data_IF_959415864214
#
_entry.id   IF_959415864214
#
_cell.length_a   1.000
_cell.length_b   1.000
_cell.length_c   1.000
_cell.angle_alpha   90.00
_cell.angle_beta   90.00
_cell.angle_gamma   90.00
#
_symmetry.space_group_name_H-M   'P 1'
#
loop_
_entity.id
_entity.type
_entity.pdbx_description
1 polymer ?
#
# COMPACT_ATOMS: atom_id res chain seq x y z
N UNK A 1 15.45 -22.44 -3.87
CA UNK A 1 15.47 -20.87 -4.71
C UNK A 1 13.55 -20.54 -4.21
N UNK A 2 13.85 -18.82 -3.54
CA UNK A 2 12.80 -18.68 -2.99
C UNK A 2 12.13 -17.53 -3.78
N UNK A 3 12.40 -17.78 -5.14
CA UNK A 3 12.00 -16.68 -6.09
C UNK A 3 10.50 -16.68 -6.26
N UNK A 4 9.77 -16.13 -7.17
CA UNK A 4 9.77 -15.31 -8.38
C UNK A 4 8.42 -14.58 -8.28
N UNK A 5 7.93 -14.56 -9.87
CA UNK A 5 6.39 -13.76 -10.01
C UNK A 5 5.49 -14.38 -9.26
N UNK A 6 5.57 -15.51 -8.84
CA UNK A 6 4.39 -16.26 -8.25
C UNK A 6 4.71 -16.83 -6.47
N UNK A 7 3.52 -16.66 -6.19
CA UNK A 7 3.47 -16.41 -4.88
C UNK A 7 3.90 -18.16 -4.29
N UNK A 8 4.90 -18.54 -3.49
CA UNK A 8 4.82 -19.66 -3.12
C UNK A 8 4.62 -20.35 -1.44
N UNK A 9 4.03 -21.40 -1.06
CA UNK A 9 3.84 -21.68 -0.21
C UNK A 9 4.90 -22.68 0.33
N UNK A 10 5.70 -22.51 1.70
CA UNK A 10 6.22 -23.07 2.55
C UNK A 10 6.37 -24.18 3.76
N UNK A 11 6.46 -25.02 4.16
CA UNK A 11 6.20 -25.87 4.94
C UNK A 11 7.13 -25.99 5.75
N UNK A 12 7.88 -25.71 7.16
CA UNK A 12 8.49 -26.04 7.65
C UNK A 12 8.09 -26.75 8.99
N UNK A 13 8.55 -27.58 9.48
CA UNK A 13 8.25 -28.22 11.21
C UNK A 13 8.31 -27.16 12.11
N UNK A 14 8.57 -25.87 12.13
CA UNK A 14 8.28 -24.74 12.81
C UNK A 14 7.79 -23.46 12.34
N UNK A 15 7.08 -24.08 11.55
CA UNK A 15 5.76 -22.80 10.84
C UNK A 15 5.44 -22.99 8.63
N UNK A 16 4.45 -21.96 8.79
CA UNK A 16 3.94 -22.00 7.45
C UNK A 16 4.18 -20.68 7.15
N UNK A 17 4.60 -20.31 5.63
CA UNK A 17 5.12 -18.88 5.47
C UNK A 17 4.71 -18.77 3.79
N UNK A 18 4.72 -17.57 3.40
CA UNK A 18 4.56 -17.32 1.69
C UNK A 18 5.57 -16.69 1.67
N UNK A 19 6.31 -16.80 0.36
CA UNK A 19 7.03 -16.15 -0.55
C UNK A 19 7.12 -15.37 -1.60
N UNK A 20 7.36 -14.46 -1.94
CA UNK A 20 7.15 -14.30 -3.41
C UNK A 20 7.64 -13.27 -3.58
N UNK A 21 8.83 -12.37 -4.82
CA UNK A 21 9.20 -11.45 -5.38
C UNK A 21 8.60 -10.17 -4.90
N UNK A 22 9.26 -8.73 -3.98
CA UNK A 22 8.23 -7.47 -3.62
C UNK A 22 8.02 -7.00 -5.12
N UNK A 23 8.64 -6.80 -5.82
CA UNK A 23 8.43 -6.35 -7.30
C UNK A 23 9.89 -6.80 -8.22
N UNK A 24 10.00 -6.26 -9.87
CA UNK A 24 11.17 -6.81 -10.30
C UNK A 24 12.34 -5.35 -10.39
N UNK A 25 11.92 -4.32 -9.35
CA UNK A 25 12.99 -3.44 -9.05
C UNK A 25 14.25 -3.85 -7.86
N UNK A 26 13.64 -4.63 -6.81
CA UNK A 26 14.34 -4.84 -6.17
C UNK A 26 14.60 -6.27 -5.43
N UNK A 27 15.62 -6.69 -5.18
CA UNK A 27 16.15 -8.37 -4.73
C UNK A 27 15.35 -8.82 -3.59
N UNK A 28 14.71 -8.13 -3.30
CA UNK A 28 13.94 -8.58 -1.65
C UNK A 28 12.96 -9.11 -1.82
N UNK A 29 12.95 -10.23 -1.41
CA UNK A 29 11.62 -11.34 -0.98
C UNK A 29 10.42 -10.75 -0.10
N UNK A 30 9.44 -10.72 -0.71
CA UNK A 30 8.64 -10.49 0.40
C UNK A 30 8.48 -11.98 0.93
N UNK A 31 8.54 -11.74 2.55
CA UNK A 31 8.38 -13.06 4.03
C UNK A 31 7.00 -12.67 4.62
N UNK A 32 5.67 -13.21 4.19
CA UNK A 32 4.71 -13.42 4.58
C UNK A 32 4.04 -14.48 5.82
N UNK A 33 4.84 -14.29 6.95
CA UNK A 33 4.08 -15.61 8.07
C UNK A 33 2.96 -15.80 8.30
N UNK A 34 2.23 -17.16 8.08
CA UNK A 34 1.01 -18.02 8.63
C UNK A 34 0.86 -18.28 10.14
N UNK A 35 2.15 -18.91 10.61
CA UNK A 35 2.26 -19.44 11.51
C UNK A 35 3.28 -19.76 11.94
N UNK A 36 4.56 -19.80 13.17
CA UNK A 36 5.64 -19.91 13.54
C UNK A 36 6.04 -18.53 14.77
N UNK A 37 6.71 -19.26 15.29
CA UNK A 37 7.16 -18.28 16.11
C UNK A 37 8.91 -17.89 16.47
N UNK A 38 9.62 -17.69 16.88
CA UNK A 38 10.60 -17.03 17.01
C UNK A 38 11.66 -18.25 16.08
N UNK A 39 11.66 -19.28 16.07
CA UNK A 39 12.38 -20.27 15.51
C UNK A 39 12.33 -20.09 14.28
N UNK A 40 10.80 -19.83 13.50
CA UNK A 40 10.62 -19.57 11.88
C UNK A 40 11.52 -18.55 11.42
N UNK A 41 11.61 -17.55 12.25
CA UNK A 41 11.96 -16.41 12.17
C UNK A 41 13.77 -16.45 11.94
N UNK A 42 14.64 -16.93 13.09
CA UNK A 42 15.34 -16.96 13.21
C UNK A 42 16.14 -18.29 11.84
N UNK A 43 15.42 -19.43 11.50
CA UNK A 43 15.63 -19.85 10.65
C UNK A 43 15.67 -19.18 9.18
N UNK A 44 14.50 -18.29 9.11
CA UNK A 44 14.65 -17.52 7.79
C UNK A 44 15.93 -16.81 7.75
N UNK A 45 16.20 -16.05 9.10
CA UNK A 45 17.34 -15.41 8.72
C UNK A 45 18.70 -16.22 8.57
N UNK A 46 18.48 -17.51 9.14
CA UNK A 46 19.97 -18.32 9.04
C UNK A 46 20.07 -18.71 7.41
N UNK A 47 18.79 -18.73 6.59
CA UNK A 47 18.65 -18.89 5.26
C UNK A 47 19.19 -17.49 4.22
N UNK A 48 18.25 -16.27 4.76
CA UNK A 48 18.38 -14.35 3.90
C UNK A 48 20.69 -14.95 4.49
N UNK A 49 20.95 -14.94 5.17
CA UNK A 49 22.81 -15.28 5.04
C UNK A 49 23.33 -16.47 4.14
N UNK A 50 22.67 -17.38 4.40
CA UNK A 50 23.77 -18.80 3.77
C UNK A 50 22.91 -18.45 2.08
N UNK A 51 21.86 -17.62 1.62
CA UNK A 51 21.99 -17.16 0.47
C UNK A 51 21.80 -16.10 -0.06
N UNK A 52 22.53 -15.55 0.68
CA UNK A 52 22.60 -13.74 0.25
C UNK A 52 21.27 -13.06 -0.23
N UNK A 53 20.07 -13.59 0.38
CA UNK A 53 18.90 -13.52 -0.11
C UNK A 53 18.46 -12.59 0.92
N UNK A 54 18.05 -11.25 0.83
CA UNK A 54 16.97 -10.45 1.56
C UNK A 54 15.63 -10.71 1.79
N UNK A 55 15.14 -11.23 2.64
CA UNK A 55 13.47 -11.10 3.35
C UNK A 55 13.36 -9.82 3.77
N UNK A 56 11.82 -9.59 3.07
CA UNK A 56 11.26 -8.59 3.97
C UNK A 56 9.91 -8.98 4.10
N UNK A 57 9.45 -8.32 5.75
CA UNK A 57 7.97 -8.72 6.07
C UNK A 57 6.71 -7.78 5.27
N UNK A 58 5.58 -8.95 4.97
CA UNK A 58 4.19 -7.98 5.20
C UNK A 58 4.66 -6.90 6.37
N UNK A 59 3.45 -6.08 6.04
CA UNK A 59 2.98 -5.13 7.41
C UNK A 59 2.72 -5.41 8.22
N UNK A 60 3.41 -5.63 9.33
CA UNK A 60 3.00 -6.31 10.81
C UNK A 60 2.92 -5.12 11.90
N UNK A 61 1.82 -5.08 12.68
CA UNK A 61 1.17 -4.24 13.92
C UNK A 61 3.12 -3.98 14.52
N UNK A 62 3.40 -2.84 14.91
CA UNK A 62 4.73 -2.56 15.72
C UNK A 62 4.31 -2.93 17.48
N UNK A 63 3.48 -3.30 17.89
CA UNK A 63 3.34 -4.20 18.79
C UNK A 63 3.33 -5.35 18.89
N UNK A 64 3.98 -5.79 17.70
CA UNK A 64 4.06 -7.37 17.59
C UNK A 64 5.30 -7.92 16.96
N UNK A 65 6.16 -6.96 17.14
CA UNK A 65 7.55 -6.75 16.50
C UNK A 65 8.81 -7.29 17.73
N UNK A 66 8.46 -7.78 18.77
CA UNK A 66 9.23 -8.09 19.80
C UNK A 66 9.99 -9.82 19.57
N UNK A 67 9.36 -10.70 18.75
CA UNK A 67 9.77 -12.13 18.39
C UNK A 67 10.49 -11.46 17.17
N UNK A 68 10.79 -11.00 15.95
CA UNK A 68 11.08 -10.31 15.21
C UNK A 68 12.50 -9.89 15.46
N UNK A 69 12.54 -8.78 16.25
CA UNK A 69 13.82 -8.26 16.84
C UNK A 69 14.66 -9.30 17.45
N UNK A 70 13.95 -9.90 18.79
CA UNK A 70 14.68 -11.30 19.23
C UNK A 70 15.32 -12.64 18.07
N UNK A 71 15.00 -12.52 17.10
CA UNK A 71 15.42 -13.32 16.14
C UNK A 71 16.13 -12.64 15.00
N UNK A 72 16.48 -11.55 15.48
CA UNK A 72 17.51 -10.85 14.46
C UNK A 72 17.18 -10.08 13.42
N UNK A 73 15.85 -9.91 13.54
CA UNK A 73 15.47 -8.93 12.31
C UNK A 73 15.67 -7.62 12.81
N UNK A 74 15.41 -6.17 11.38
CA UNK A 74 15.54 -4.88 11.97
C UNK A 74 14.24 -4.12 11.34
N UNK A 75 14.06 -3.37 11.74
CA UNK A 75 13.02 -2.57 11.06
C UNK A 75 13.39 -1.73 10.13
N UNK A 76 12.63 -2.48 8.42
CA UNK A 76 13.18 -1.70 7.55
C UNK A 76 11.98 -0.29 6.96
N UNK A 77 10.78 -0.30 7.33
CA UNK A 77 10.07 0.80 7.33
C UNK A 77 9.14 0.88 8.67
N UNK A 78 8.69 1.89 8.23
CA UNK A 78 7.86 2.43 9.61
C UNK A 78 6.52 3.50 8.68
N UNK A 79 5.05 2.45 9.13
CA UNK A 79 4.40 3.13 8.53
C UNK A 79 2.80 4.08 9.36
N UNK A 80 2.25 4.84 9.56
CA UNK A 80 1.22 5.39 9.66
C UNK A 80 0.12 5.05 9.40
N UNK A 81 -1.46 4.54 9.73
CA UNK A 81 -2.38 4.18 9.74
C UNK A 81 -2.91 5.47 10.25
N UNK A 82 -3.54 6.44 8.81
CA UNK A 82 -4.23 7.08 8.83
C UNK A 82 -5.65 7.09 8.70
N UNK A 83 -7.05 7.66 9.73
CA UNK A 83 -8.10 7.31 9.72
C UNK A 83 -8.79 8.48 8.73
N UNK A 84 -10.12 8.75 8.66
CA UNK A 84 -10.98 9.88 8.53
C UNK A 84 -12.54 9.31 8.58
N UNK A 85 -12.98 9.97 9.68
CA UNK A 85 -14.24 9.98 9.81
C UNK A 85 -15.56 10.74 8.77
N UNK A 86 -15.89 10.47 7.83
CA UNK A 86 -16.86 10.58 6.88
C UNK A 86 -18.17 11.21 7.01
N UNK A 87 -18.40 10.74 8.87
CA UNK A 87 -20.07 10.86 8.93
C UNK A 87 -20.05 12.76 9.32
N UNK A 88 -19.11 12.91 10.03
CA UNK A 88 -18.54 14.78 10.58
C UNK A 88 -17.99 15.28 9.44
N UNK A 89 -17.95 15.26 8.58
CA UNK A 89 -17.59 15.76 7.63
C UNK A 89 -18.37 16.54 6.60
N UNK A 90 -18.65 17.92 7.43
CA UNK A 90 -19.72 18.59 6.74
C UNK A 90 -18.53 19.51 5.35
N UNK A 91 -18.28 18.68 4.30
CA UNK A 91 -17.31 18.29 3.53
C UNK A 91 -17.81 18.70 2.10
N UNK A 92 -18.52 20.06 2.28
CA UNK A 92 -18.53 20.69 0.87
C UNK A 92 -17.37 20.49 0.11
N UNK A 93 -16.78 19.19 -0.42
CA UNK A 93 -16.00 19.35 -1.51
C UNK A 93 -16.43 19.94 -2.29
N UNK A 94 -16.11 21.36 -2.64
CA UNK A 94 -16.01 22.09 -3.94
C UNK A 94 -15.11 21.57 -4.79
N UNK A 95 -15.50 20.48 -5.99
CA UNK A 95 -14.58 20.08 -6.68
C UNK A 95 -15.77 19.84 -8.16
N UNK A 96 -15.38 20.79 -9.00
CA UNK A 96 -15.58 20.42 -10.31
C UNK A 96 -14.50 19.86 -10.80
N UNK A 97 -14.66 18.96 -10.12
CA UNK A 97 -13.02 18.20 -10.81
C UNK A 97 -13.55 17.18 -12.49
N UNK A 98 -14.20 18.42 -13.32
CA UNK A 98 -14.30 17.82 -14.85
C UNK A 98 -13.36 17.11 -15.68
N UNK A 99 -12.20 16.82 -14.63
CA UNK A 99 -11.03 16.22 -15.47
C UNK A 99 -10.40 14.70 -14.58
N UNK A 100 -11.69 14.44 -13.97
CA UNK A 100 -11.42 13.19 -12.95
C UNK A 100 -12.21 11.75 -13.43
N UNK A 101 -11.87 10.94 -14.02
CA UNK A 101 -12.52 9.58 -14.54
C UNK A 101 -12.37 9.14 -13.51
N UNK A 102 -14.18 8.72 -13.17
CA UNK A 102 -14.25 7.85 -11.68
C UNK A 102 -14.74 6.32 -12.63
N UNK A 103 -13.98 4.69 -12.14
CA UNK A 103 -14.36 3.49 -12.90
C UNK A 103 -14.52 2.78 -12.05
N UNK A 104 -14.91 1.30 -11.72
CA UNK A 104 -14.51 0.15 -11.58
C UNK A 104 -12.98 -0.02 -11.78
N UNK A 105 -12.67 -0.35 -11.18
CA UNK A 105 -11.00 -0.70 -11.48
C UNK A 105 -11.20 -2.60 -11.79
N UNK A 106 -10.29 -2.89 -13.24
CA UNK A 106 -10.90 -4.16 -14.04
C UNK A 106 -9.27 -4.86 -14.43
N UNK A 107 -9.16 -5.68 -14.83
CA UNK A 107 -7.54 -6.59 -14.89
C UNK A 107 -7.52 -5.94 -15.93
N UNK A 108 -7.97 -5.56 -17.07
CA UNK A 108 -7.56 -4.70 -18.01
C UNK A 108 -6.68 -3.34 -18.15
N UNK A 109 -7.26 -3.08 -17.05
CA UNK A 109 -6.58 -1.62 -16.15
C UNK A 109 -4.84 -1.72 -16.09
N UNK A 110 -4.77 -2.96 -16.06
CA UNK A 110 -3.28 -3.30 -14.43
C UNK A 110 -2.17 -2.69 -15.29
N UNK A 111 -2.12 -3.01 -16.87
CA UNK A 111 -0.95 -3.17 -16.98
C UNK A 111 -0.44 -1.29 -17.57
N UNK A 112 -1.36 -0.61 -17.97
CA UNK A 112 -1.41 0.91 -17.80
C UNK A 112 -0.74 1.53 -16.85
N UNK A 113 -1.79 1.10 -15.47
CA UNK A 113 -1.08 1.44 -14.39
C UNK A 113 -0.24 1.10 -13.51
N UNK A 114 0.14 0.03 -14.34
CA UNK A 114 2.02 -0.63 -13.82
C UNK A 114 3.02 0.57 -14.11
N UNK A 115 2.64 0.98 -15.26
CA UNK A 115 3.68 1.73 -16.32
C UNK A 115 3.32 3.55 -15.38
N UNK A 116 2.14 3.65 -14.97
CA UNK A 116 2.27 4.86 -14.38
C UNK A 116 2.81 4.65 -13.26
N UNK A 117 2.79 4.03 -12.28
CA UNK A 117 3.08 3.72 -10.85
C UNK A 117 4.24 3.49 -10.90
N UNK A 118 5.41 2.67 -11.15
CA UNK A 118 6.48 2.77 -12.07
C UNK A 118 7.29 4.26 -12.09
N UNK A 119 6.65 5.14 -13.20
CA UNK A 119 6.66 6.80 -13.28
C UNK A 119 6.86 7.80 -11.77
N UNK A 120 5.76 7.34 -10.92
CA UNK A 120 5.57 7.99 -9.70
C UNK A 120 6.11 7.37 -8.21
N UNK A 121 6.62 6.07 -7.96
CA UNK A 121 7.03 5.65 -6.72
C UNK A 121 8.00 5.30 -7.12
N UNK A 122 9.01 5.19 -5.90
CA UNK A 122 10.30 4.94 -5.88
C UNK A 122 10.61 3.16 -5.91
N UNK A 123 11.37 2.46 -6.50
CA UNK A 123 11.67 1.04 -6.38
C UNK A 123 11.10 -0.23 -5.45
N UNK A 124 11.51 0.45 -4.19
CA UNK A 124 10.94 -0.56 -2.98
C UNK A 124 8.94 -0.39 -3.27
N UNK A 125 9.11 0.71 -3.65
CA UNK A 125 7.17 0.94 -3.35
C UNK A 125 6.52 1.04 -4.75
N UNK A 126 7.66 0.35 -5.94
CA UNK A 126 6.62 -0.09 -7.05
C UNK A 126 5.87 -1.08 -7.28
N UNK A 127 4.63 -0.99 -7.34
CA UNK A 127 3.95 -2.64 -7.59
C UNK A 127 4.36 -2.95 -8.87
N UNK A 128 4.54 -4.46 -8.34
CA UNK A 128 4.52 -5.55 -9.50
C UNK A 128 2.97 -6.10 -9.87
N UNK A 129 2.63 -6.90 -10.90
CA UNK A 129 1.49 -7.04 -11.42
C UNK A 129 0.67 -7.95 -10.42
N UNK A 130 1.22 -8.72 -9.60
CA UNK A 130 1.15 -9.78 -8.77
C UNK A 130 0.64 -8.53 -7.08
N UNK A 131 1.14 -8.08 -7.24
CA UNK A 131 0.82 -6.92 -6.04
C UNK A 131 -0.14 -5.92 -6.09
N UNK A 132 -0.75 -5.57 -7.76
CA UNK A 132 -1.68 -4.93 -7.84
C UNK A 132 -2.84 -5.84 -7.88
N UNK A 133 -2.95 -7.12 -8.44
CA UNK A 133 -3.92 -8.28 -8.13
C UNK A 133 -4.20 -8.68 -6.68
N UNK A 134 -3.37 -8.60 -5.96
CA UNK A 134 -3.36 -8.83 -4.56
C UNK A 134 -3.97 -7.60 -3.98
N UNK A 135 -3.71 -6.58 -4.29
CA UNK A 135 -4.70 -5.03 -3.78
C UNK A 135 -6.27 -5.37 -4.47
N UNK A 136 -6.25 -5.93 -5.59
CA UNK A 136 -8.20 -5.70 -6.16
C UNK A 136 -8.63 -7.05 -5.28
N UNK A 137 -8.03 -7.77 -5.03
CA UNK A 137 -8.40 -9.18 -4.30
C UNK A 137 -9.01 -9.02 -3.06
N UNK A 138 -7.91 -7.65 -2.15
CA UNK A 138 -8.15 -7.39 -1.12
C UNK A 138 -9.25 -6.38 -0.38
N UNK A 139 -10.26 -6.47 -1.13
CA UNK A 139 -11.79 -5.87 -1.15
C UNK A 139 -12.77 -6.01 -1.82
N UNK A 140 -14.09 -6.00 -2.10
CA UNK A 140 -15.05 -6.73 -2.31
C UNK A 140 -14.98 -5.63 -3.36
N UNK A 141 -15.26 -3.99 -3.60
CA UNK A 141 -15.03 -4.01 -4.79
C UNK A 141 -13.98 -2.28 -5.17
N UNK A 142 -13.24 -2.67 -6.05
CA UNK A 142 -11.97 -1.38 -5.95
C UNK A 142 -12.55 -0.03 -7.26
N UNK A 143 -12.07 0.87 -7.28
CA UNK A 143 -12.63 1.99 -7.85
C UNK A 143 -11.43 2.89 -7.98
N UNK A 144 -10.97 3.42 -9.20
CA UNK A 144 -9.65 3.54 -10.15
C UNK A 144 -10.31 4.73 -10.34
N UNK A 145 -9.79 6.31 -10.11
CA UNK A 145 -9.70 7.63 -9.96
C UNK A 145 -8.54 7.81 -11.31
N UNK A 146 -8.83 8.61 -12.22
CA UNK A 146 -7.91 8.79 -13.21
C UNK A 146 -7.84 10.52 -13.46
N UNK A 147 -6.80 10.79 -13.24
CA UNK A 147 -6.43 12.59 -13.61
C UNK A 147 -5.45 12.37 -14.53
N UNK A 148 -5.67 13.45 -15.81
CA UNK A 148 -5.03 13.74 -17.12
C UNK A 148 -6.16 14.07 -18.07
N UNK A 149 -5.42 14.21 -18.99
CA UNK A 149 -6.04 14.18 -20.57
C UNK A 149 -6.16 12.77 -21.05
N UNK A 150 -6.78 12.96 -22.53
CA UNK A 150 -7.39 11.47 -23.21
C UNK A 150 -5.83 10.92 -23.14
N UNK A 151 -4.89 11.65 -23.72
CA UNK A 151 -3.42 10.75 -24.03
C UNK A 151 -2.36 10.62 -23.00
N UNK A 152 -2.85 11.35 -21.71
CA UNK A 152 -1.26 10.69 -20.70
C UNK A 152 -2.57 10.84 -19.48
N UNK A 153 -1.63 10.65 -17.92
CA UNK A 153 -1.94 10.47 -16.94
C UNK A 153 -1.26 10.94 -15.84
N UNK A 154 -1.98 12.17 -15.10
CA UNK A 154 -0.97 12.68 -14.40
C UNK A 154 -0.97 12.27 -13.10
N UNK A 155 -1.98 11.46 -12.44
CA UNK A 155 -2.11 11.04 -11.40
C UNK A 155 -3.06 10.27 -11.55
N UNK A 156 -3.20 9.09 -10.31
CA UNK A 156 -4.34 8.02 -10.17
C UNK A 156 -4.76 7.65 -8.40
N UNK A 157 -5.76 7.73 -7.98
CA UNK A 157 -5.77 7.03 -7.16
C UNK A 157 -6.54 5.43 -6.87
N UNK A 158 -6.77 3.60 -6.02
CA UNK A 158 -7.32 3.36 -5.93
C UNK A 158 -8.04 3.40 -4.67
N UNK A 159 -9.33 3.04 -4.84
CA UNK A 159 -10.01 2.98 -3.34
C UNK A 159 -11.01 1.60 -3.36
N UNK A 160 -10.45 0.70 -2.38
CA UNK A 160 -11.04 -0.22 -2.47
C UNK A 160 -12.24 -0.27 -1.07
N UNK A 161 -13.64 -1.09 -1.32
CA UNK A 161 -14.77 -0.99 -0.59
C UNK A 161 -14.26 -2.40 0.20
N UNK A 162 -15.19 -2.25 1.68
CA UNK A 162 -15.16 -3.21 3.12
C UNK A 162 -16.14 -2.93 3.07
N UNK A 163 -16.96 -4.58 3.68
CA UNK A 163 -18.32 -4.13 4.90
C UNK A 163 -18.31 -2.77 5.47
N UNK A 164 -16.84 -2.29 5.94
CA UNK A 164 -17.25 -1.62 7.59
C UNK A 164 -16.43 0.13 6.94
N UNK A 165 -15.70 -0.08 6.07
CA UNK A 165 -14.96 1.08 5.78
C UNK A 165 -14.58 0.82 4.47
N UNK A 166 -13.87 2.29 3.94
CA UNK A 166 -12.99 2.07 2.20
C UNK A 166 -11.72 2.57 2.70
N UNK A 167 -10.65 1.90 2.02
CA UNK A 167 -9.39 1.76 2.19
C UNK A 167 -8.86 2.86 0.83
N UNK A 168 -8.13 3.74 1.09
CA UNK A 168 -7.39 4.09 0.07
C UNK A 168 -6.02 4.10 0.09
N UNK A 169 -6.22 2.94 -1.30
CA UNK A 169 -4.69 1.26 -1.50
C UNK A 169 -3.51 2.07 -1.83
N UNK A 170 -3.94 3.28 -2.82
CA UNK A 170 -3.23 4.09 -3.90
C UNK A 170 -3.54 5.56 -3.53
N UNK A 171 -2.34 6.39 -3.83
CA UNK A 171 -2.86 7.59 -4.72
C UNK A 171 -1.35 8.23 -4.79
N UNK A 172 -1.06 8.64 -6.02
CA UNK A 172 0.16 9.23 -6.76
C UNK A 172 -0.11 10.55 -7.99
N UNK A 173 0.89 10.96 -8.00
CA UNK A 173 1.01 12.21 -8.71
C UNK A 173 2.12 11.77 -9.80
N UNK A 174 2.27 11.86 -10.92
CA UNK A 174 3.44 12.38 -11.94
C UNK A 174 4.77 13.63 -10.76
N UNK A 175 5.52 13.28 -10.87
CA UNK A 175 6.67 13.92 -10.40
C UNK A 175 6.36 15.27 -11.15
N UNK A 176 6.68 15.51 -12.19
CA UNK A 176 6.15 17.01 -12.96
C UNK A 176 4.26 17.47 -12.70
N UNK A 177 3.95 16.89 -12.31
CA UNK A 177 2.51 17.91 -11.66
C UNK A 177 2.27 17.84 -10.32
N UNK A 178 3.62 17.21 -9.30
CA UNK A 178 3.68 17.54 -7.42
C UNK A 178 3.36 18.77 -7.39
N UNK A 179 2.91 19.24 -6.45
CA UNK A 179 3.06 20.74 -6.00
C UNK A 179 1.78 21.61 -6.71
N UNK A 180 1.17 21.27 -7.49
CA UNK A 180 -0.07 21.91 -8.25
C UNK A 180 -0.89 21.82 -7.76
N UNK A 181 -1.34 21.07 -6.57
CA UNK A 181 -2.64 21.06 -5.83
C UNK A 181 -3.60 19.93 -6.23
N UNK A 182 -2.88 18.90 -7.73
CA UNK A 182 -3.87 17.53 -8.02
C UNK A 182 -4.04 16.58 -7.36
N UNK A 183 -2.79 16.11 -6.37
CA UNK A 183 -3.07 15.31 -5.40
C UNK A 183 -3.95 15.72 -4.10
N UNK A 184 -4.15 17.17 -3.97
CA UNK A 184 -5.35 17.09 -3.06
C UNK A 184 -6.94 17.30 -3.99
N UNK A 185 -6.94 17.47 -4.76
CA UNK A 185 -7.97 17.80 -6.17
C UNK A 185 -8.32 16.17 -6.12
N UNK A 186 -7.19 15.22 -6.03
CA UNK A 186 -7.92 13.93 -6.58
C UNK A 186 -8.04 12.85 -5.33
N UNK A 187 -7.24 13.32 -4.03
CA UNK A 187 -8.08 13.25 -2.67
C UNK A 187 -8.99 13.51 -2.91
N UNK A 188 -9.54 14.95 -2.77
CA UNK A 188 -10.92 15.07 -2.32
C UNK A 188 -11.86 14.18 -3.60
N UNK A 189 -11.69 13.72 -4.53
CA UNK A 189 -12.46 13.62 -5.72
C UNK A 189 -12.89 12.07 -4.88
N UNK A 190 -12.08 11.03 -3.99
CA UNK A 190 -12.02 9.79 -3.54
C UNK A 190 -12.58 10.08 -2.16
N UNK A 191 -12.39 11.07 -1.23
CA UNK A 191 -13.14 11.53 -0.75
C UNK A 191 -14.75 12.14 -0.31
N UNK A 192 -15.50 12.59 -1.57
CA UNK A 192 -16.27 12.59 -2.39
C UNK A 192 -17.17 11.63 -2.80
N UNK A 193 -16.41 10.61 -3.13
CA UNK A 193 -16.94 9.02 -4.24
C UNK A 193 -17.43 8.45 -2.63
N UNK A 194 -17.05 8.56 -1.57
CA UNK A 194 -16.51 7.75 -0.43
C UNK A 194 -17.92 7.90 0.72
N UNK A 195 -18.21 9.18 0.39
CA UNK A 195 -19.10 10.17 0.71
C UNK A 195 -20.58 9.81 0.55
N UNK A 196 -20.07 10.26 -0.97
CA UNK A 196 -22.06 9.60 -1.63
C UNK A 196 -22.32 8.19 -1.53
N UNK A 197 -21.37 6.96 -1.61
CA UNK A 197 -21.82 5.63 -0.96
C UNK A 197 -22.07 5.74 0.50
N UNK A 198 -22.27 7.14 1.38
CA UNK A 198 -22.43 6.56 2.48
C UNK A 198 -21.77 5.75 3.59
N UNK A 199 -20.12 5.79 3.41
CA UNK A 199 -18.92 4.96 3.81
C UNK A 199 -19.30 6.20 5.53
N UNK A 200 -18.47 5.55 6.54
CA UNK A 200 -18.22 6.39 7.72
C UNK A 200 -16.72 6.38 8.14
N UNK A 201 -16.45 5.74 7.19
CA UNK A 201 -14.87 5.80 7.72
C UNK A 201 -13.78 5.47 5.98
N UNK A 202 -12.72 6.07 6.06
CA UNK A 202 -11.62 6.08 5.06
C UNK A 202 -10.14 5.66 6.16
N UNK A 203 -9.87 4.43 5.56
CA UNK A 203 -8.56 4.36 6.00
C UNK A 203 -7.68 4.34 4.96
N UNK A 204 -6.27 4.82 5.11
CA UNK A 204 -5.11 4.61 4.32
C UNK A 204 -3.46 4.00 5.23
N UNK A 205 -2.84 3.77 4.50
CA UNK A 205 -0.97 3.63 5.13
C UNK A 205 -0.22 4.81 4.32
N UNK A 206 0.62 5.49 5.34
CA UNK A 206 1.43 6.35 4.32
C UNK A 206 3.23 5.64 5.73
N UNK A 207 3.98 5.96 4.73
CA UNK A 207 5.66 5.92 4.92
C UNK A 207 5.77 7.00 6.01
N UNK A 208 6.10 7.02 7.39
CA UNK A 208 6.29 7.36 8.18
C UNK A 208 7.38 9.17 8.20
N UNK A 209 8.11 8.81 7.04
CA UNK A 209 9.15 10.04 6.44
C UNK A 209 8.52 10.21 5.08
N UNK A 210 7.08 9.92 4.70
CA UNK A 210 6.52 11.19 3.51
C UNK A 210 6.32 12.05 4.14
N UNK A 211 6.63 12.93 4.34
CA UNK A 211 5.73 14.61 4.82
C UNK A 211 4.53 15.23 4.04
N UNK A 212 5.01 14.90 2.90
CA UNK A 212 4.37 15.36 1.71
C UNK A 212 2.81 14.88 1.94
N UNK A 213 3.36 13.79 2.06
CA UNK A 213 1.68 12.84 1.46
C UNK A 213 1.66 12.81 3.56
N UNK A 214 1.77 13.02 4.50
CA UNK A 214 1.68 13.04 5.37
C UNK A 214 0.94 14.75 6.15
N UNK A 215 1.33 15.37 5.07
CA UNK A 215 0.51 17.00 5.07
C UNK A 215 -0.60 17.29 4.40
N UNK A 216 -0.92 16.17 3.49
CA UNK A 216 -2.05 16.12 1.95
C UNK A 216 -2.98 15.61 3.45
N UNK A 217 -2.64 14.79 4.26
CA UNK A 217 -3.74 13.80 4.78
C UNK A 217 -4.11 14.74 6.06
N UNK A 218 -3.64 15.46 6.56
CA UNK A 218 -3.49 16.12 7.59
C UNK A 218 -4.15 17.62 7.34
N UNK A 219 -4.48 18.12 5.68
CA UNK A 219 -5.00 18.86 5.74
C UNK A 219 -6.43 18.50 5.00
N UNK A 220 -6.45 17.45 4.57
CA UNK A 220 -7.96 16.15 4.79
C UNK A 220 -8.57 15.54 5.88
N UNK A 221 -8.08 16.49 7.12
CA UNK A 221 -8.72 15.96 8.15
C UNK A 221 -8.21 14.30 8.74
N UNK A 222 -7.83 13.91 7.55
CA UNK A 222 -7.55 12.54 8.36
C UNK A 222 -6.60 12.75 9.68
N UNK A 223 -6.69 11.91 10.67
CA UNK A 223 -6.33 11.97 11.89
C UNK A 223 -4.82 10.72 12.01
N UNK A 224 -3.84 10.60 12.79
CA UNK A 224 -3.50 9.63 12.61
C UNK A 224 -3.47 8.82 13.93
N UNK A 225 -3.70 7.35 13.64
CA UNK A 225 -4.14 6.34 14.24
C UNK A 225 -2.96 6.00 15.72
N UNK A 226 -2.96 5.61 16.65
CA UNK A 226 -1.85 5.50 17.28
C UNK A 226 -2.10 3.80 17.16
N UNK A 227 -2.42 3.17 16.39
CA UNK A 227 -1.82 2.10 15.53
C UNK A 227 -0.83 2.15 14.74
N UNK A 228 0.34 1.85 14.58
CA UNK A 228 1.28 1.73 13.40
C UNK A 228 1.73 0.14 13.09
N UNK A 229 2.26 0.75 11.66
CA UNK A 229 2.36 -0.51 10.77
C UNK A 229 4.21 -0.66 10.79
N UNK A 230 4.93 -1.35 11.03
CA UNK A 230 6.42 -1.96 10.29
C UNK A 230 6.41 -2.99 9.33
N UNK A 231 7.52 -2.92 8.29
CA UNK A 231 8.07 -3.84 7.71
C UNK A 231 9.13 -4.23 8.44
N UNK A 232 9.78 -5.28 9.12
CA UNK A 232 11.10 -6.06 8.99
C UNK A 232 11.36 -6.47 7.99
N UNK A 233 13.11 -6.68 8.46
CA UNK A 233 13.79 -6.96 7.00
C UNK A 233 14.88 -7.71 7.86
N UNK A 234 14.86 -8.97 7.06
CA UNK A 234 16.64 -9.93 7.18
C UNK A 234 17.96 -8.89 6.97
N UNK A 235 18.66 -8.51 7.67
CA UNK A 235 20.60 -8.17 7.40
C UNK A 235 21.17 -9.72 6.94
#
# INVERSE_FOLDING_TARGET
MYSTENKKIHYFYNGIFYTRSINEFVNDILFQKIYGGEGLLKKILKISKNSNTSFSSSMINENSIKPWIKSGWTINHKLNVCVLNLRNSNHRYLSDNKHIEIKKLEHKDIEYLLELDHKIFEDYWKNSRSSLEETMKSCNNNYLFKSGGENHLDGYAILGETRKFTYLQRIGIVKNYQGSGLGNNLLNCVINFAVKKKFINMKLNTQSDNIAALNLYKKNKFEISPRKLVIMKTS
#
